data_IF_573643078022
#
_entry.id   IF_573643078022
#
_cell.length_a   1.000
_cell.length_b   1.000
_cell.length_c   1.000
_cell.angle_alpha   90.00
_cell.angle_beta   90.00
_cell.angle_gamma   90.00
#
_symmetry.space_group_name_H-M   'P 1'
#
loop_
_entity.id
_entity.type
_entity.pdbx_description
1 polymer ?
#
# COMPACT_ATOMS: atom_id res chain seq x y z
N UNK A 1 -7.96 -10.88 -14.48
CA UNK A 1 -6.70 -10.30 -14.31
C UNK A 1 -5.76 -10.16 -13.07
N UNK A 2 -5.03 -10.63 -13.08
CA UNK A 2 -3.97 -10.90 -12.01
C UNK A 2 -3.48 -9.86 -10.95
N UNK A 3 -3.28 -8.82 -11.76
CA UNK A 3 -2.39 -7.82 -11.18
C UNK A 3 -3.96 -6.83 -10.42
N UNK A 4 -5.19 -7.32 -10.54
CA UNK A 4 -6.29 -6.30 -10.23
C UNK A 4 -6.40 -7.16 -8.60
N UNK A 5 -6.08 -7.88 -8.64
CA UNK A 5 -6.59 -9.24 -7.52
C UNK A 5 -5.48 -9.23 -6.30
N UNK A 6 -6.07 -8.77 -4.96
CA UNK A 6 -5.04 -8.94 -4.08
C UNK A 6 -4.62 -10.11 -3.78
N UNK A 7 -3.40 -10.38 -2.91
CA UNK A 7 -2.70 -11.31 -2.76
C UNK A 7 -3.42 -12.18 -1.87
N UNK A 8 -3.73 -12.39 -1.11
CA UNK A 8 -4.84 -12.93 -0.35
C UNK A 8 -5.80 -13.88 -0.89
N UNK A 9 -6.46 -12.94 -2.05
CA UNK A 9 -7.16 -13.65 -3.15
C UNK A 9 -6.75 -14.36 -4.14
N UNK A 10 -5.52 -14.56 -4.44
CA UNK A 10 -5.25 -15.36 -5.08
C UNK A 10 -4.63 -16.95 -4.64
N UNK A 11 -5.65 -17.45 -5.53
CA UNK A 11 -4.55 -19.31 -5.28
C UNK A 11 -3.65 -19.29 -5.34
N UNK A 12 -3.00 -20.30 -4.64
CA UNK A 12 -0.70 -20.73 -4.84
C UNK A 12 -0.98 -20.63 -6.32
N UNK A 13 -1.74 -21.17 -7.59
CA UNK A 13 -1.42 -21.22 -8.66
C UNK A 13 -1.49 -19.78 -9.45
N UNK A 14 -2.24 -19.02 -8.91
CA UNK A 14 -2.68 -17.39 -8.97
C UNK A 14 -1.02 -16.67 -8.91
N UNK A 15 -0.98 -16.98 -7.50
CA UNK A 15 0.37 -16.84 -7.18
C UNK A 15 1.88 -16.83 -7.98
N UNK A 16 2.12 -18.13 -8.31
CA UNK A 16 2.65 -18.79 -9.07
C UNK A 16 2.86 -17.93 -10.31
N UNK A 17 1.80 -17.69 -10.86
CA UNK A 17 1.69 -17.02 -12.41
C UNK A 17 1.41 -15.44 -12.16
N UNK A 18 1.42 -14.92 -11.16
CA UNK A 18 1.71 -13.58 -10.89
C UNK A 18 3.35 -13.59 -10.99
N UNK A 19 4.18 -14.56 -10.35
CA UNK A 19 5.61 -14.09 -10.23
C UNK A 19 6.15 -14.83 -11.69
N UNK A 20 5.47 -15.72 -12.37
CA UNK A 20 6.09 -15.42 -13.57
C UNK A 20 6.13 -14.37 -14.75
N UNK A 21 4.72 -13.57 -14.48
CA UNK A 21 4.57 -12.79 -14.97
C UNK A 21 5.30 -11.69 -14.54
N UNK A 22 5.66 -11.20 -13.60
CA UNK A 22 6.88 -10.21 -13.39
C UNK A 22 7.92 -10.63 -13.66
N UNK A 23 8.49 -12.15 -13.51
CA UNK A 23 9.79 -12.56 -14.03
C UNK A 23 10.29 -12.59 -15.73
N UNK A 24 9.03 -12.68 -16.26
CA UNK A 24 9.08 -12.78 -17.67
C UNK A 24 8.87 -10.82 -18.18
N UNK A 25 7.64 -10.30 -18.10
CA UNK A 25 7.18 -9.40 -18.42
C UNK A 25 7.27 -7.94 -18.26
N UNK A 26 8.78 -7.87 -16.83
CA UNK A 26 9.02 -6.83 -16.24
C UNK A 26 10.28 -6.71 -15.85
N UNK A 27 11.30 -6.01 -16.90
CA UNK A 27 12.57 -6.47 -16.94
C UNK A 27 12.90 -5.08 -16.09
N UNK A 28 12.28 -4.31 -15.69
CA UNK A 28 12.45 -2.82 -14.84
C UNK A 28 12.18 -2.98 -13.79
N UNK A 29 11.59 -4.04 -13.27
CA UNK A 29 11.18 -4.04 -11.57
C UNK A 29 9.84 -3.48 -11.66
N UNK A 30 9.38 -2.39 -12.24
CA UNK A 30 8.44 -1.23 -11.99
C UNK A 30 6.53 -1.96 -11.94
N UNK A 31 6.87 -2.32 -13.16
CA UNK A 31 5.46 -3.47 -12.53
C UNK A 31 4.80 -3.77 -11.38
N UNK A 32 6.26 -4.74 -10.89
CA UNK A 32 6.44 -5.67 -9.87
C UNK A 32 5.95 -4.53 -8.54
N UNK A 33 6.90 -3.27 -8.50
CA UNK A 33 6.55 -2.69 -7.77
C UNK A 33 5.34 -1.55 -7.17
N UNK A 34 5.12 -1.17 -8.41
CA UNK A 34 3.62 -0.39 -8.41
C UNK A 34 2.45 -1.16 -8.12
N UNK A 35 2.26 -2.96 -8.71
CA UNK A 35 1.43 -3.87 -7.85
C UNK A 35 2.34 -3.84 -6.41
N UNK A 36 2.97 -3.70 -5.53
CA UNK A 36 3.40 -3.91 -4.67
C UNK A 36 2.75 -2.80 -3.63
N UNK A 37 2.60 -1.38 -3.97
CA UNK A 37 2.25 -0.13 -3.43
C UNK A 37 0.91 -0.24 -3.43
N UNK A 38 -0.06 -0.77 -4.46
CA UNK A 38 -1.53 -0.90 -4.18
C UNK A 38 -1.98 -2.28 -3.23
N UNK A 39 -0.93 -3.26 -3.06
CA UNK A 39 -1.22 -4.24 -2.66
C UNK A 39 -1.12 -3.43 -0.97
N UNK A 40 0.16 -3.08 -0.45
CA UNK A 40 0.32 -2.09 0.48
C UNK A 40 -0.92 -1.10 1.07
N UNK A 41 -1.64 -0.47 -0.06
CA UNK A 41 -2.54 0.35 0.03
C UNK A 41 -3.74 -0.20 0.43
N UNK A 42 -3.98 -1.39 0.00
CA UNK A 42 -5.28 -2.48 -0.35
C UNK A 42 -4.87 -2.75 1.52
N UNK A 43 -3.98 -3.11 2.17
CA UNK A 43 -4.08 -3.81 3.48
C UNK A 43 -4.03 -2.28 4.11
N UNK A 44 -3.24 -1.49 3.86
CA UNK A 44 -3.88 -0.20 4.79
C UNK A 44 -5.52 -0.11 4.88
N UNK A 45 -5.56 -0.38 3.76
CA UNK A 45 -7.43 0.27 4.11
C UNK A 45 -8.17 -0.94 4.88
N UNK A 46 -7.88 -2.08 4.53
CA UNK A 46 -8.62 -3.23 5.38
C UNK A 46 -8.04 -2.84 6.84
N UNK A 47 -7.24 -2.47 7.73
CA UNK A 47 -6.81 -2.61 8.55
C UNK A 47 -7.68 -1.78 9.31
N UNK A 48 -8.48 -2.49 10.81
CA UNK A 48 -9.21 -2.45 11.66
C UNK A 48 -9.14 -1.48 12.86
N UNK A 49 -7.83 -1.28 12.74
CA UNK A 49 -7.06 -0.82 14.29
C UNK A 49 -5.93 0.47 13.71
N UNK A 50 -5.68 1.55 14.47
CA UNK A 50 -5.05 2.32 14.49
C UNK A 50 -3.17 2.06 14.50
N UNK A 51 -2.99 0.84 15.36
CA UNK A 51 -2.04 -0.01 15.48
C UNK A 51 -1.59 -0.65 13.61
N UNK A 52 -2.20 -1.33 13.51
CA UNK A 52 -2.11 -1.92 12.37
C UNK A 52 -1.77 -0.74 11.38
N UNK A 53 -2.66 -0.02 11.46
CA UNK A 53 -2.77 1.29 10.06
C UNK A 53 -1.32 1.79 10.25
N UNK A 54 -0.86 2.08 11.55
CA UNK A 54 0.58 2.70 11.76
C UNK A 54 1.62 1.79 10.88
N UNK A 55 1.42 0.52 11.35
CA UNK A 55 2.56 -0.54 10.89
C UNK A 55 2.18 -0.74 9.16
N UNK A 56 1.27 -0.57 9.10
CA UNK A 56 0.91 -1.07 7.29
C UNK A 56 1.61 0.50 6.22
N UNK A 57 0.92 1.80 6.88
CA UNK A 57 1.81 2.70 6.52
C UNK A 57 2.74 3.03 6.12
N UNK A 58 3.76 2.89 7.62
CA UNK A 58 5.37 2.26 7.52
C UNK A 58 5.91 1.92 6.14
N UNK A 59 5.08 0.60 5.57
CA UNK A 59 5.21 -0.25 4.52
C UNK A 59 5.14 0.54 3.10
N UNK A 60 4.30 1.54 3.01
CA UNK A 60 3.55 1.72 2.22
C UNK A 60 4.99 2.69 1.52
N UNK A 61 6.14 3.33 1.89
CA UNK A 61 7.13 3.78 0.98
C UNK A 61 7.33 3.23 -0.16
N UNK A 62 7.07 3.78 -1.23
CA UNK A 62 7.45 3.58 -2.69
C UNK A 62 9.18 3.15 -2.34
N UNK A 63 9.47 1.92 -3.36
CA UNK A 63 11.06 1.52 -2.94
C UNK A 63 11.19 2.09 -4.84
N UNK A 64 12.84 2.87 -5.17
CA UNK A 64 13.16 3.32 -6.11
C UNK A 64 12.45 2.68 -7.60
N UNK A 65 12.47 1.71 -7.82
CA UNK A 65 11.61 0.67 -8.57
C UNK A 65 10.14 1.23 -8.74
N UNK A 66 9.51 1.12 -7.79
CA UNK A 66 7.86 2.08 -7.80
C UNK A 66 7.62 3.32 -7.97
N UNK A 67 8.77 4.25 -8.09
CA UNK A 67 8.91 5.73 -7.28
C UNK A 67 8.41 5.95 -9.01
N UNK A 68 7.22 6.29 -9.40
CA UNK A 68 6.70 7.25 -10.54
C UNK A 68 6.05 8.49 -10.08
N UNK A 69 5.28 9.65 -11.18
CA UNK A 69 4.93 10.38 -10.69
C UNK A 69 3.58 9.77 -10.06
N UNK A 70 2.82 9.05 -10.58
CA UNK A 70 1.23 8.12 -9.98
C UNK A 70 1.79 7.86 -8.79
N UNK A 71 2.47 6.55 -8.56
CA UNK A 71 2.64 6.67 -7.26
C UNK A 71 3.25 7.39 -6.34
N UNK A 72 4.01 8.12 -6.22
CA UNK A 72 4.37 9.16 -5.80
C UNK A 72 3.19 10.38 -4.71
N UNK A 73 2.46 10.72 -6.40
CA UNK A 73 0.96 11.37 -6.35
C UNK A 73 0.39 10.77 -4.93
N UNK A 74 0.15 9.67 -4.72
CA UNK A 74 -0.81 8.67 -4.32
C UNK A 74 0.21 8.72 -2.85
N UNK A 75 1.04 8.51 -2.60
CA UNK A 75 1.88 8.50 -1.44
C UNK A 75 1.88 9.89 -0.59
N UNK A 76 1.69 11.06 -1.56
CA UNK A 76 1.56 12.04 -0.55
C UNK A 76 0.12 12.24 -0.54
N UNK A 77 -1.18 11.78 -1.29
CA UNK A 77 -2.66 11.88 -1.03
C UNK A 77 -2.89 10.92 0.63
N UNK A 78 -2.11 9.78 0.90
CA UNK A 78 -2.12 9.13 1.41
C UNK A 78 -1.45 9.90 2.82
N UNK A 79 -0.31 10.49 2.78
CA UNK A 79 0.67 10.97 3.87
C UNK A 79 -0.15 12.30 4.36
N UNK A 80 -0.88 13.25 3.21
CA UNK A 80 -2.02 14.47 3.63
C UNK A 80 -2.95 13.89 4.69
N UNK A 81 -3.72 12.92 4.22
CA UNK A 81 -5.22 12.50 4.81
C UNK A 81 -4.67 11.77 6.45
N UNK A 82 -3.13 11.18 6.72
CA UNK A 82 -3.00 10.68 7.35
C UNK A 82 -2.19 11.87 8.57
N UNK A 83 -1.89 13.09 8.40
CA UNK A 83 -1.83 14.29 8.83
C UNK A 83 -3.39 14.69 9.24
N UNK A 84 -4.36 14.73 8.74
CA UNK A 84 -5.36 14.92 9.12
C UNK A 84 -5.87 14.05 9.89
N UNK A 85 -6.15 12.86 9.83
CA UNK A 85 -6.40 11.82 10.50
C UNK A 85 -5.83 11.98 11.77
N UNK A 86 -4.86 12.17 12.39
CA UNK A 86 -4.05 11.79 12.94
C UNK A 86 -4.42 13.39 13.95
N UNK A 87 -4.76 15.01 13.69
CA UNK A 87 -5.17 15.63 13.93
C UNK A 87 -6.48 15.24 14.78
N UNK A 88 -7.24 14.63 13.77
CA UNK A 88 -8.69 14.75 14.60
C UNK A 88 -8.74 13.55 15.84
N UNK A 89 -8.40 12.68 15.77
CA UNK A 89 -7.48 11.80 16.88
C UNK A 89 -7.44 12.31 17.74
N UNK A 90 -6.43 13.61 18.06
CA UNK A 90 -5.63 14.67 18.83
C UNK A 90 -6.52 15.13 19.45
N UNK A 91 -7.75 15.61 18.66
CA UNK A 91 -8.72 17.04 19.37
C UNK A 91 -9.56 15.87 20.01
N UNK A 92 -9.92 15.03 19.33
CA UNK A 92 -11.03 14.45 20.27
C UNK A 92 -10.68 13.40 21.55
N UNK A 93 -9.44 13.10 21.88
CA UNK A 93 -8.71 13.15 23.15
C UNK A 93 -9.16 14.23 24.35
N UNK A 94 -9.93 13.31 25.85
CA UNK A 94 -10.12 14.17 26.67
C UNK A 94 -9.29 14.83 27.34
N UNK A 95 -8.94 16.01 27.23
CA UNK A 95 -7.73 17.19 28.07
C UNK A 95 -7.78 16.21 29.39
N UNK A 96 -6.68 15.88 29.89
CA UNK A 96 -6.50 15.55 31.10
C UNK A 96 -6.66 16.60 31.89
N UNK A 97 -7.49 16.34 33.12
CA UNK A 97 -8.27 17.10 33.67
C UNK A 97 -7.26 17.85 34.81
#
# INVERSE_FOLDING_TARGET
MLLLKADENLSERGQRRLTVVFDADDPTGKLKAAWQVEEQLRILLRTGSLEDAVAAKATLVPGEAGRDAGTNRLYRTVCRWWAETKSSWSQERPRPR
#
